data_IF_874645657961
#
_entry.id   IF_874645657961
#
_cell.length_a   1.000
_cell.length_b   1.000
_cell.length_c   1.000
_cell.angle_alpha   90.00
_cell.angle_beta   90.00
_cell.angle_gamma   90.00
#
_symmetry.space_group_name_H-M   'P 1'
#
loop_
_entity.id
_entity.type
_entity.pdbx_description
1 polymer ?
#
# COMPACT_ATOMS: atom_id res chain seq x y z
N UNK A 1 -6.81 -35.91 -15.39
CA UNK A 1 -6.58 -35.99 -16.76
C UNK A 1 -6.79 -37.38 -17.66
N UNK A 2 -6.82 -37.12 -18.95
CA UNK A 2 -6.93 -38.45 -19.91
C UNK A 2 -6.67 -38.27 -21.08
N UNK A 3 -6.34 -36.98 -21.75
CA UNK A 3 -6.60 -37.11 -23.51
C UNK A 3 -4.51 -36.80 -23.63
N UNK A 4 -3.87 -36.82 -23.21
CA UNK A 4 -2.31 -37.00 -23.26
C UNK A 4 -2.02 -35.59 -24.02
N UNK A 5 -2.91 -34.58 -24.25
CA UNK A 5 -2.46 -33.34 -24.12
C UNK A 5 -1.78 -32.30 -23.32
N UNK A 6 -0.65 -32.06 -23.99
CA UNK A 6 0.06 -30.19 -22.99
C UNK A 6 -1.17 -29.16 -23.60
N UNK A 7 -1.91 -28.58 -22.47
CA UNK A 7 -2.03 -27.53 -22.80
C UNK A 7 -1.37 -26.43 -21.78
N UNK A 8 -0.77 -24.81 -21.92
CA UNK A 8 -0.44 -24.07 -21.38
C UNK A 8 -1.02 -23.52 -19.98
N UNK A 9 -0.82 -23.19 -18.86
CA UNK A 9 -1.63 -22.96 -17.89
C UNK A 9 -0.59 -21.64 -17.09
N UNK A 10 -1.38 -20.78 -16.93
CA UNK A 10 -1.35 -19.75 -15.79
C UNK A 10 -1.72 -19.71 -14.31
N UNK A 11 -1.11 -18.79 -13.57
CA UNK A 11 -2.23 -18.67 -12.32
C UNK A 11 -2.00 -16.84 -12.16
N UNK A 12 -2.72 -16.18 -12.05
CA UNK A 12 -2.69 -14.91 -11.68
C UNK A 12 -3.40 -14.27 -10.74
N UNK A 13 -3.07 -13.25 -9.79
CA UNK A 13 -3.27 -13.19 -8.58
C UNK A 13 -4.40 -11.80 -8.93
N UNK A 14 -5.80 -11.62 -8.67
CA UNK A 14 -6.44 -10.65 -8.64
C UNK A 14 -6.69 -10.06 -7.40
N UNK A 15 -6.76 -8.40 -7.29
CA UNK A 15 -6.84 -7.60 -6.33
C UNK A 15 -8.31 -7.12 -6.31
N UNK A 16 -9.28 -6.64 -5.55
CA UNK A 16 -9.65 -5.31 -5.30
C UNK A 16 -9.90 -4.36 -3.55
N UNK A 17 -11.28 -3.64 -3.92
CA UNK A 17 -11.00 -3.02 -2.54
C UNK A 17 -10.97 -3.81 -1.19
N UNK A 18 -11.32 -5.38 -1.20
CA UNK A 18 -11.86 -6.45 -0.64
C UNK A 18 -10.72 -7.38 -0.02
N UNK A 19 -9.97 -8.04 -1.03
CA UNK A 19 -9.45 -8.69 -1.10
C UNK A 19 -8.02 -8.60 -1.90
N UNK A 20 -7.10 -8.70 -1.26
CA UNK A 20 -5.70 -8.61 -1.49
C UNK A 20 -4.87 -9.43 -2.62
N UNK A 21 -5.14 -11.14 -2.28
CA UNK A 21 -5.01 -11.76 -3.45
C UNK A 21 -6.34 -13.17 -4.10
N UNK A 22 -7.15 -12.59 -5.09
CA UNK A 22 -8.02 -13.85 -5.58
C UNK A 22 -7.26 -14.51 -6.85
N UNK A 23 -7.31 -16.05 -6.55
CA UNK A 23 -6.10 -16.25 -7.69
C UNK A 23 -7.26 -16.61 -8.42
N UNK A 24 -6.86 -16.32 -9.72
CA UNK A 24 -7.36 -16.67 -10.93
C UNK A 24 -6.55 -17.80 -11.72
N UNK A 25 -6.79 -19.43 -12.20
CA UNK A 25 -5.84 -19.70 -12.92
C UNK A 25 -6.54 -19.37 -14.60
N UNK A 26 -6.04 -19.84 -15.22
CA UNK A 26 -6.28 -19.64 -16.69
C UNK A 26 -5.45 -20.37 -17.57
N UNK A 27 -5.98 -21.08 -18.88
CA UNK A 27 -5.65 -21.97 -19.67
C UNK A 27 -5.62 -21.79 -21.16
N UNK A 28 -4.87 -22.45 -21.95
CA UNK A 28 -4.89 -22.76 -23.36
C UNK A 28 -4.39 -20.91 -24.14
N UNK A 29 -5.20 -20.30 -24.93
CA UNK A 29 -5.16 -19.51 -25.79
C UNK A 29 -5.12 -17.86 -24.23
N UNK A 30 -6.01 -17.74 -23.40
CA UNK A 30 -5.76 -17.36 -22.38
C UNK A 30 -4.77 -16.29 -21.89
N UNK A 31 -3.42 -17.41 -22.21
CA UNK A 31 -2.03 -17.66 -21.05
C UNK A 31 -1.59 -16.35 -22.18
N UNK A 32 -1.50 -16.56 -22.88
CA UNK A 32 -1.19 -15.53 -24.03
C UNK A 32 -1.69 -13.76 -23.71
N UNK A 33 -3.42 -14.02 -23.13
CA UNK A 33 -4.04 -12.83 -23.09
C UNK A 33 -3.46 -12.56 -21.84
N UNK A 34 -2.76 -13.18 -20.88
CA UNK A 34 -2.54 -12.66 -19.69
C UNK A 34 -0.91 -12.03 -19.57
N UNK A 35 -0.16 -12.52 -20.30
CA UNK A 35 1.21 -12.34 -20.39
C UNK A 35 0.87 -10.47 -21.29
N UNK A 36 -0.05 -10.08 -21.63
CA UNK A 36 -0.32 -8.90 -22.20
C UNK A 36 -0.67 -7.90 -20.91
N UNK A 37 -1.04 -8.04 -19.70
CA UNK A 37 -1.24 -7.53 -18.52
C UNK A 37 0.21 -6.89 -17.82
N UNK A 38 -0.33 -5.59 -17.61
CA UNK A 38 0.76 -4.78 -16.57
C UNK A 38 0.16 -5.05 -15.22
N UNK A 39 0.73 -5.47 -13.93
CA UNK A 39 -0.07 -6.16 -12.67
C UNK A 39 -0.14 -4.43 -12.29
N UNK A 40 -1.31 -4.62 -11.74
CA UNK A 40 -1.94 -3.34 -10.63
C UNK A 40 -2.21 -2.06 -11.57
N UNK A 41 -2.12 -1.93 -13.09
CA UNK A 41 -2.22 -0.92 -13.87
C UNK A 41 -3.48 -1.85 -14.97
N UNK A 42 -3.48 -3.02 -15.20
CA UNK A 42 -4.91 -3.58 -15.89
C UNK A 42 -5.68 -4.12 -14.87
N UNK A 43 -6.83 -3.47 -15.50
CA UNK A 43 -8.32 -3.89 -14.55
C UNK A 43 -8.89 -4.45 -15.82
N UNK A 44 -9.43 -5.94 -14.92
CA UNK A 44 -10.73 -7.14 -15.52
C UNK A 44 -11.43 -6.80 -15.31
N UNK A 45 -12.31 -6.81 -15.71
CA UNK A 45 -13.64 -7.13 -15.88
C UNK A 45 -13.96 -8.98 -16.34
N UNK A 46 -14.29 -9.70 -15.67
CA UNK A 46 -14.50 -11.29 -15.81
C UNK A 46 -16.14 -11.56 -15.51
N UNK A 47 -16.64 -12.29 -16.86
CA UNK A 47 -18.14 -12.71 -16.49
C UNK A 47 -17.82 -14.23 -16.83
N UNK A 48 -18.69 -14.71 -16.48
CA UNK A 48 -18.88 -16.45 -16.48
C UNK A 48 -17.88 -17.25 -15.99
N UNK A 49 -16.98 -16.89 -14.76
CA UNK A 49 -15.86 -17.13 -14.12
C UNK A 49 -16.11 -18.24 -13.42
N UNK A 50 -15.41 -19.71 -13.43
CA UNK A 50 -15.99 -20.57 -12.65
C UNK A 50 -14.89 -20.46 -11.26
N UNK A 51 -15.81 -20.13 -10.06
CA UNK A 51 -15.41 -19.92 -9.02
C UNK A 51 -15.44 -21.59 -8.24
N UNK A 52 -14.56 -21.70 -7.35
CA UNK A 52 -14.29 -22.90 -6.84
C UNK A 52 -13.59 -22.63 -5.26
N UNK A 53 -14.24 -23.39 -4.62
CA UNK A 53 -13.19 -23.97 -3.11
C UNK A 53 -11.82 -25.25 -3.79
N UNK A 54 -10.32 -24.67 -3.28
CA UNK A 54 -9.31 -25.46 -3.87
C UNK A 54 -8.68 -25.95 -2.34
N UNK A 55 -9.23 -27.41 -2.03
CA UNK A 55 -8.70 -27.83 -0.96
C UNK A 55 -6.87 -27.81 -0.25
N UNK A 56 -6.19 -27.67 -1.98
CA UNK A 56 -4.72 -27.85 -1.56
C UNK A 56 -4.26 -26.02 -1.31
N UNK A 57 -4.91 -25.23 -1.64
CA UNK A 57 -4.86 -23.90 -0.99
C UNK A 57 -5.68 -23.04 0.22
N UNK A 58 -6.21 -24.62 0.65
CA UNK A 58 -7.69 -23.91 1.43
C UNK A 58 -8.32 -23.12 1.40
N UNK A 59 -8.56 -22.30 -0.14
CA UNK A 59 -8.93 -21.27 -0.27
C UNK A 59 -10.21 -21.33 -1.72
N UNK A 60 -10.71 -20.04 -1.27
CA UNK A 60 -11.45 -19.90 -2.55
C UNK A 60 -10.79 -18.98 -3.87
N UNK A 61 -11.47 -19.55 -5.01
CA UNK A 61 -10.17 -19.66 -6.23
C UNK A 61 -10.94 -19.97 -7.31
N UNK A 62 -10.36 -18.91 -8.46
CA UNK A 62 -11.43 -19.07 -9.45
C UNK A 62 -10.37 -19.99 -10.74
N UNK A 63 -11.49 -19.93 -12.01
CA UNK A 63 -10.64 -20.70 -12.89
C UNK A 63 -11.56 -19.61 -14.29
N UNK A 64 -10.87 -19.97 -15.11
CA UNK A 64 -11.23 -19.64 -16.75
C UNK A 64 -12.03 -21.10 -17.04
N UNK A 65 -13.20 -20.65 -17.82
CA UNK A 65 -13.31 -21.92 -18.89
C UNK A 65 -14.05 -21.87 -20.41
N UNK A 66 -14.58 -22.32 -20.98
CA UNK A 66 -15.11 -22.18 -22.43
C UNK A 66 -16.37 -20.98 -22.96
N UNK A 67 -16.63 -20.45 -21.16
CA UNK A 67 -18.04 -19.69 -21.38
C UNK A 67 -17.26 -18.25 -20.43
N UNK A 68 -16.05 -18.20 -20.35
CA UNK A 68 -15.43 -17.12 -19.32
C UNK A 68 -15.51 -15.95 -20.33
N UNK A 69 -15.76 -14.75 -19.96
CA UNK A 69 -15.74 -13.57 -20.84
C UNK A 69 -14.73 -12.42 -20.03
N UNK A 70 -13.40 -12.39 -20.46
CA UNK A 70 -12.16 -11.45 -19.83
C UNK A 70 -12.15 -9.84 -20.77
N UNK A 71 -12.99 -8.74 -20.07
CA UNK A 71 -13.14 -7.58 -20.34
C UNK A 71 -11.91 -6.82 -20.15
N UNK A 72 -10.53 -6.14 -20.88
CA UNK A 72 -9.54 -5.40 -20.12
C UNK A 72 -10.17 -4.05 -20.49
N UNK A 73 -9.46 -3.74 -19.47
CA UNK A 73 -9.48 -2.33 -18.98
C UNK A 73 -10.95 -1.81 -19.80
N UNK A 74 -11.83 -2.02 -19.60
CA UNK A 74 -13.37 -1.17 -19.50
C UNK A 74 -13.32 -0.26 -19.18
N UNK A 75 -14.13 0.42 -20.00
CA UNK A 75 -14.44 2.35 -20.15
C UNK A 75 -15.84 2.28 -19.03
N UNK A 76 -15.53 1.77 -17.41
CA UNK A 76 -17.03 1.79 -17.12
C UNK A 76 -16.58 2.64 -15.30
N UNK A 77 -17.10 3.04 -14.77
CA UNK A 77 -17.13 3.67 -13.57
C UNK A 77 -16.15 3.31 -12.42
N UNK A 78 -16.48 1.76 -12.19
CA UNK A 78 -16.30 0.76 -11.50
C UNK A 78 -14.78 0.53 -11.41
N UNK A 79 -14.03 0.30 -13.19
CA UNK A 79 -13.11 0.15 -13.81
C UNK A 79 -12.20 2.06 -13.06
N UNK A 80 -13.04 2.52 -13.09
CA UNK A 80 -12.20 3.86 -12.96
C UNK A 80 -11.13 3.84 -11.80
N UNK A 81 -12.72 3.48 -10.45
CA UNK A 81 -12.50 3.13 -9.44
C UNK A 81 -11.33 2.29 -9.24
N UNK A 82 -11.26 0.90 -9.76
CA UNK A 82 -10.24 0.09 -9.52
C UNK A 82 -8.98 0.36 -10.05
N UNK A 83 -8.99 1.36 -11.24
CA UNK A 83 -7.45 2.08 -11.21
C UNK A 83 -7.15 2.83 -10.73
N UNK A 84 -7.98 3.85 -9.38
CA UNK A 84 -7.46 4.59 -8.47
C UNK A 84 -7.26 3.83 -7.29
N UNK A 85 -8.23 2.87 -6.71
CA UNK A 85 -7.58 2.06 -5.38
C UNK A 85 -6.29 1.19 -6.22
N UNK A 86 -6.04 1.05 -7.58
CA UNK A 86 -5.04 0.72 -7.86
C UNK A 86 -3.95 1.07 -7.70
N UNK A 87 -4.09 2.50 -8.14
CA UNK A 87 -3.04 3.69 -8.03
C UNK A 87 -2.43 3.83 -6.50
N UNK A 88 -3.19 3.70 -5.40
CA UNK A 88 -3.05 4.11 -4.30
C UNK A 88 -2.16 2.41 -3.77
N UNK A 89 -2.53 1.20 -4.33
CA UNK A 89 -1.50 -0.08 -3.85
C UNK A 89 -0.32 -0.21 -4.58
N UNK A 90 -0.08 0.39 -6.25
CA UNK A 90 0.83 1.03 -6.45
C UNK A 90 1.66 1.61 -6.15
N UNK A 91 1.19 2.87 -5.35
CA UNK A 91 2.10 3.88 -4.28
C UNK A 91 2.67 2.95 -3.39
N UNK A 92 1.92 1.90 -2.46
CA UNK A 92 2.41 1.12 -1.51
C UNK A 92 3.45 -0.04 -2.11
N UNK A 93 3.58 -0.17 -3.14
CA UNK A 93 4.34 -1.23 -4.21
C UNK A 93 5.64 -0.27 -4.71
N UNK A 94 5.49 0.88 -5.05
CA UNK A 94 6.22 1.63 -5.69
C UNK A 94 6.30 3.35 -5.19
N UNK A 95 6.25 2.80 -4.05
CA UNK A 95 6.82 4.48 -3.34
C UNK A 95 8.32 4.64 -3.29
N UNK A 96 8.32 4.99 -4.61
CA UNK A 96 10.20 5.56 -5.05
C UNK A 96 10.11 6.84 -4.30
N UNK A 97 10.95 6.65 -3.38
CA UNK A 97 10.90 7.97 -2.68
C UNK A 97 11.19 9.49 -3.36
N UNK A 98 11.82 9.39 -4.23
CA UNK A 98 11.82 10.64 -5.02
C UNK A 98 10.65 11.27 -5.49
N UNK A 99 9.43 10.92 -6.20
CA UNK A 99 8.23 11.36 -6.43
C UNK A 99 7.52 11.78 -5.22
N UNK A 100 8.05 11.70 -4.04
CA UNK A 100 7.17 12.64 -3.27
C UNK A 100 8.44 13.56 -2.28
N UNK A 101 9.44 12.97 -2.43
CA UNK A 101 10.21 14.11 -2.10
C UNK A 101 10.79 15.35 -2.80
N UNK A 102 10.41 15.31 -4.55
CA UNK A 102 10.39 16.09 -5.45
C UNK A 102 9.53 17.11 -5.11
N UNK A 103 9.67 18.07 -4.35
CA UNK A 103 9.23 19.42 -4.04
C UNK A 103 10.56 19.73 -3.43
N UNK A 104 11.49 20.73 -3.54
CA UNK A 104 12.59 21.19 -2.65
C UNK A 104 12.53 21.85 -1.26
N UNK A 105 11.21 22.08 -0.46
CA UNK A 105 11.01 22.09 0.64
C UNK A 105 11.52 21.35 1.69
N UNK A 106 12.60 21.21 2.61
CA UNK A 106 12.39 20.36 3.17
C UNK A 106 11.34 20.94 4.23
N UNK A 107 10.52 19.40 4.78
CA UNK A 107 9.87 19.49 6.11
C UNK A 107 9.98 20.35 7.18
N UNK A 108 9.37 21.34 7.60
CA UNK A 108 9.54 21.72 9.04
C UNK A 108 9.54 21.53 10.12
N UNK A 109 10.77 21.76 11.23
CA UNK A 109 10.89 21.11 12.49
C UNK A 109 9.17 20.83 13.59
N UNK A 110 9.36 20.10 12.96
CA UNK A 110 7.96 18.86 13.46
C UNK A 110 7.40 19.60 15.07
N UNK A 111 8.27 20.27 15.94
CA UNK A 111 7.59 21.27 17.03
C UNK A 111 7.15 22.33 16.69
N UNK A 112 7.54 22.71 15.46
CA UNK A 112 6.43 24.17 14.83
C UNK A 112 5.44 23.64 14.08
N UNK A 113 4.84 22.25 14.22
CA UNK A 113 3.39 22.12 13.66
C UNK A 113 2.69 21.66 14.80
N UNK A 114 1.91 22.74 15.17
CA UNK A 114 0.68 23.29 16.59
C UNK A 114 -0.72 23.00 15.67
N UNK A 115 -0.79 23.14 14.62
CA UNK A 115 -2.03 23.30 13.95
C UNK A 115 -2.88 22.16 14.12
N UNK A 116 -4.13 21.99 15.06
CA UNK A 116 -4.78 20.85 15.25
C UNK A 116 -5.64 20.56 14.17
N UNK A 117 -5.44 19.51 13.77
CA UNK A 117 -6.72 19.56 12.59
C UNK A 117 -7.68 17.94 12.70
N UNK A 118 -8.71 18.02 12.76
CA UNK A 118 -9.70 17.10 12.64
C UNK A 118 -9.57 16.09 11.62
N UNK A 119 -10.01 14.44 11.10
CA UNK A 119 -10.06 14.06 9.95
C UNK A 119 -10.93 14.79 8.68
N UNK A 120 -12.15 15.58 9.30
CA UNK A 120 -12.49 16.18 7.80
C UNK A 120 -11.66 17.42 7.72
N UNK A 121 -11.43 17.87 8.43
CA UNK A 121 -10.43 19.19 7.99
C UNK A 121 -9.38 18.33 6.73
N UNK A 122 -8.87 17.37 7.41
CA UNK A 122 -7.58 16.86 6.41
C UNK A 122 -8.27 16.51 5.34
N UNK A 123 -10.11 15.91 4.89
CA UNK A 123 -10.34 15.50 4.03
C UNK A 123 -10.28 16.68 2.90
N UNK A 124 -10.89 17.59 3.70
CA UNK A 124 -11.09 19.21 3.17
C UNK A 124 -9.84 19.84 2.37
N UNK A 125 -8.62 19.25 2.96
CA UNK A 125 -7.72 19.67 2.70
C UNK A 125 -7.31 18.46 1.43
N UNK A 126 -7.13 17.54 1.20
CA UNK A 126 -7.02 16.50 0.12
C UNK A 126 -7.74 17.23 -0.69
N UNK A 127 -8.95 17.29 -0.84
CA UNK A 127 -10.27 18.12 -2.07
C UNK A 127 -9.52 19.56 -2.24
N UNK A 128 -9.10 20.34 -1.75
CA UNK A 128 -9.24 22.02 -1.75
C UNK A 128 -7.75 22.48 -2.08
N UNK A 129 -6.71 21.55 -1.42
CA UNK A 129 -5.01 22.72 -1.21
C UNK A 129 -4.62 22.66 -2.54
N UNK A 130 -4.55 24.06 -2.32
CA UNK A 130 -3.28 23.84 -3.99
C UNK A 130 -2.03 23.64 -3.40
N UNK A 131 -1.61 23.79 -2.48
CA UNK A 131 0.06 23.34 -1.58
C UNK A 131 -0.12 22.33 -0.66
N UNK A 132 1.25 22.25 -0.19
CA UNK A 132 1.22 21.09 1.00
C UNK A 132 1.47 22.12 2.37
N UNK A 133 0.16 21.28 3.20
CA UNK A 133 -0.55 21.85 4.11
C UNK A 133 0.20 20.58 5.37
N UNK A 134 0.66 20.92 6.50
CA UNK A 134 0.96 20.04 7.52
C UNK A 134 0.30 20.27 8.92
N UNK A 135 -0.11 19.75 9.88
CA UNK A 135 -1.38 19.46 11.09
C UNK A 135 -0.87 18.39 11.98
N UNK A 136 -1.25 18.80 13.50
CA UNK A 136 -0.93 18.12 14.59
C UNK A 136 -2.63 17.05 14.55
N UNK A 137 -2.99 15.92 14.61
CA UNK A 137 -3.83 15.24 15.21
C UNK A 137 -4.13 14.09 15.80
N UNK A 138 -5.20 13.77 16.50
CA UNK A 138 -5.14 13.00 18.08
C UNK A 138 -6.11 11.87 17.76
N UNK A 139 -6.29 11.05 16.31
CA UNK A 139 -6.81 10.14 16.06
C UNK A 139 -7.14 8.65 16.72
N UNK A 140 -7.92 7.64 16.37
CA UNK A 140 -7.94 6.29 16.56
C UNK A 140 -7.04 5.91 15.58
N UNK A 141 -6.43 4.39 15.90
CA UNK A 141 -5.85 4.04 14.67
C UNK A 141 -6.68 3.33 14.12
N UNK A 142 -7.75 3.02 13.32
CA UNK A 142 -8.57 2.55 12.71
C UNK A 142 -8.65 1.52 11.95
N UNK A 143 -7.41 1.04 10.85
CA UNK A 143 -7.07 0.17 10.11
C UNK A 143 -5.79 -0.25 10.42
N UNK A 144 -5.30 -0.91 10.42
CA UNK A 144 -4.27 -1.39 10.37
C UNK A 144 -3.93 -2.64 10.37
N UNK A 145 -4.15 -3.36 8.89
CA UNK A 145 -3.91 -4.81 8.51
C UNK A 145 -2.40 -4.90 8.02
N UNK A 146 -2.03 -5.76 9.05
CA UNK A 146 -0.33 -5.76 9.06
C UNK A 146 -0.32 -7.61 8.97
N UNK A 147 -0.77 -8.54 9.57
CA UNK A 147 -1.10 -9.50 9.81
C UNK A 147 -1.66 -10.67 8.34
N UNK A 148 -2.39 -9.80 7.09
CA UNK A 148 -2.61 -10.03 5.97
C UNK A 148 -1.16 -10.87 5.29
N UNK A 149 -1.41 -12.25 5.19
CA UNK A 149 -0.27 -13.02 4.65
C UNK A 149 -0.05 -12.90 3.32
N UNK A 150 -1.60 -12.49 2.49
CA UNK A 150 -1.29 -11.63 1.02
C UNK A 150 -0.60 -10.50 0.40
N UNK A 151 -0.15 -9.99 1.79
CA UNK A 151 0.20 -8.11 1.50
C UNK A 151 1.48 -7.88 1.67
N UNK A 152 2.53 -7.21 1.01
CA UNK A 152 3.71 -6.81 0.93
C UNK A 152 4.11 -5.68 1.48
N UNK A 153 3.90 -6.23 3.24
CA UNK A 153 4.79 -5.24 4.19
C UNK A 153 5.29 -4.53 4.71
N UNK A 154 6.80 -5.68 3.82
CA UNK A 154 8.12 -4.98 3.52
C UNK A 154 7.96 -5.38 2.08
N UNK A 155 9.59 -3.78 1.64
CA UNK A 155 9.71 -4.03 0.20
C UNK A 155 11.13 -3.70 0.12
N UNK A 156 12.29 -4.64 -0.89
CA UNK A 156 13.37 -4.85 -1.19
C UNK A 156 13.83 -3.73 -1.56
N UNK A 157 15.14 -2.62 -1.16
CA UNK A 157 15.11 -1.57 -1.70
C UNK A 157 16.71 -1.50 -1.68
N UNK A 158 17.13 -0.61 -2.87
CA UNK A 158 18.82 -0.26 -3.23
C UNK A 158 19.38 0.41 -1.69
N UNK A 159 20.14 -0.45 -1.05
CA UNK A 159 21.19 0.13 0.13
C UNK A 159 21.47 1.26 -0.24
N UNK A 160 21.84 2.00 -1.23
CA UNK A 160 22.61 3.20 -1.27
C UNK A 160 21.23 4.83 -2.03
N UNK A 161 20.30 4.41 -2.39
CA UNK A 161 19.15 5.34 -2.56
C UNK A 161 17.80 4.97 -2.18
N UNK A 162 17.57 3.79 -1.48
CA UNK A 162 16.21 3.53 -0.86
C UNK A 162 15.74 3.47 -2.07
N UNK A 163 15.95 3.57 -3.23
CA UNK A 163 14.45 2.96 -4.41
C UNK A 163 14.39 1.57 -4.41
N UNK A 164 13.19 1.23 -5.04
CA UNK A 164 12.73 -0.24 -4.85
C UNK A 164 13.33 -0.80 -6.21
N UNK A 165 13.40 -1.96 -5.38
CA UNK A 165 14.27 -3.18 -6.63
C UNK A 165 13.67 -4.76 -6.47
N UNK A 166 13.46 -5.67 -7.54
CA UNK A 166 12.99 -6.46 -7.56
C UNK A 166 13.85 -7.60 -7.66
N UNK A 167 13.52 -8.95 -7.25
CA UNK A 167 14.13 -10.20 -7.88
C UNK A 167 14.63 -10.70 -9.02
N UNK A 168 12.85 -10.61 -9.68
CA UNK A 168 12.50 -10.11 -11.00
C UNK A 168 13.61 -9.42 -12.18
N UNK A 169 14.56 -8.53 -11.19
CA UNK A 169 15.07 -7.65 -11.91
C UNK A 169 17.01 -8.40 -11.85
N UNK A 170 16.86 -9.30 -11.11
CA UNK A 170 18.14 -9.39 -9.93
C UNK A 170 19.18 -8.31 -9.05
N UNK A 171 17.54 -8.00 -8.37
CA UNK A 171 18.13 -6.81 -7.25
C UNK A 171 18.97 -5.37 -8.32
N UNK A 172 18.51 -5.19 -9.70
CA UNK A 172 19.38 -3.86 -10.13
C UNK A 172 18.76 -2.90 -9.49
N UNK A 173 19.22 -1.68 -9.29
CA UNK A 173 18.79 -0.57 -8.92
C UNK A 173 18.74 0.27 -10.32
N UNK A 174 17.47 0.24 -10.63
CA UNK A 174 17.65 1.40 -12.04
C UNK A 174 17.17 2.72 -11.59
N UNK A 175 17.64 3.32 -10.78
CA UNK A 175 18.31 4.99 -10.46
C UNK A 175 19.27 5.23 -11.00
N UNK A 176 19.31 6.17 -12.23
CA UNK A 176 20.41 6.30 -13.00
C UNK A 176 21.53 7.78 -11.72
N UNK A 177 20.71 8.15 -10.98
CA UNK A 177 21.46 8.93 -10.05
C UNK A 177 21.88 7.87 -8.95
N UNK A 178 22.15 7.22 -8.89
CA UNK A 178 22.17 6.28 -7.85
C UNK A 178 24.25 6.65 -7.26
N UNK A 179 24.72 6.76 -5.98
CA UNK A 179 25.74 6.68 -5.60
C UNK A 179 26.64 5.99 -6.02
N UNK A 180 26.30 4.74 -6.38
CA UNK A 180 27.05 3.24 -6.62
C UNK A 180 26.82 3.49 -8.27
N UNK A 181 28.34 3.72 -8.52
CA UNK A 181 28.30 3.57 -10.29
C UNK A 181 28.03 2.21 -11.12
N UNK A 182 27.95 1.15 -10.14
CA UNK A 182 27.58 0.23 -10.82
C UNK A 182 25.45 -0.47 -10.23
N UNK A 183 25.25 -0.76 -11.17
CA UNK A 183 24.11 -1.07 -11.57
C UNK A 183 23.39 -2.22 -10.95
N UNK A 184 24.78 -3.00 -10.17
CA UNK A 184 24.12 -4.47 -9.52
C UNK A 184 24.72 -3.66 -8.23
N UNK A 185 23.50 -4.29 -7.02
CA UNK A 185 24.02 -3.87 -5.59
C UNK A 185 24.98 -4.62 -5.20
N UNK A 186 26.04 -3.89 -4.61
CA UNK A 186 26.98 -4.76 -4.02
C UNK A 186 26.90 -5.54 -2.95
N UNK A 187 25.95 -6.58 -3.25
CA UNK A 187 25.42 -6.87 -1.68
C UNK A 187 23.82 -7.28 -1.71
N UNK A 188 23.22 -8.03 -0.42
CA UNK A 188 21.66 -8.51 -1.34
C UNK A 188 20.90 -6.36 -0.99
N UNK A 189 20.02 -6.32 -1.58
CA UNK A 189 18.87 -5.42 -0.97
C UNK A 189 18.59 -5.09 0.34
N UNK A 190 18.33 -3.70 0.72
CA UNK A 190 18.14 -4.16 2.18
C UNK A 190 16.88 -4.15 2.10
N UNK A 191 15.65 -4.02 3.64
CA UNK A 191 13.99 -4.20 3.44
C UNK A 191 13.56 -2.91 4.06
N UNK A 192 12.65 -2.75 4.11
CA UNK A 192 12.10 -1.11 4.58
C UNK A 192 10.39 -1.47 4.57
N UNK A 193 9.64 -1.18 5.31
CA UNK A 193 8.60 -1.07 5.15
C UNK A 193 7.62 -0.36 4.48
N UNK A 194 6.68 -0.79 4.14
CA UNK A 194 5.43 -0.05 3.28
C UNK A 194 4.44 -0.23 4.09
N UNK A 195 3.67 0.88 4.64
CA UNK A 195 2.70 0.25 5.88
C UNK A 195 1.88 1.95 4.96
N UNK A 196 0.68 1.64 5.12
CA UNK A 196 -0.90 2.55 4.95
C UNK A 196 -1.60 2.24 6.34
N UNK A 197 -2.06 3.09 6.80
CA UNK A 197 -2.79 3.03 8.01
C UNK A 197 -4.12 4.26 8.27
N UNK A 198 -5.35 3.60 8.07
CA UNK A 198 -6.79 4.21 8.61
C UNK A 198 -6.62 5.09 9.72
N UNK A 199 -7.07 6.59 9.72
CA UNK A 199 -6.99 7.32 10.99
C UNK A 199 -8.66 7.98 11.01
N UNK A 200 -8.80 7.42 12.38
CA UNK A 200 -10.73 8.16 12.52
C UNK A 200 -10.52 8.78 13.63
N UNK A 201 -11.41 10.12 13.75
CA UNK A 201 -12.01 10.88 15.06
C UNK A 201 -13.52 10.71 14.82
N UNK A 202 -14.06 11.74 15.28
CA UNK A 202 -15.77 11.75 15.51
C UNK A 202 -16.40 12.76 14.31
N UNK A 203 -15.18 12.96 13.46
CA UNK A 203 -15.19 13.65 12.03
C UNK A 203 -15.52 12.68 10.82
N UNK A 204 -14.66 11.42 10.87
CA UNK A 204 -15.13 10.41 10.10
C UNK A 204 -13.56 9.81 10.41
N UNK A 205 -13.12 9.06 8.93
CA UNK A 205 -11.73 8.36 8.60
C UNK A 205 -11.19 8.96 7.47
N UNK A 206 -9.91 8.75 7.68
CA UNK A 206 -9.10 8.94 6.45
C UNK A 206 -8.12 8.19 6.42
N UNK A 207 -8.21 6.75 5.21
CA UNK A 207 -7.70 5.95 4.28
C UNK A 207 -6.76 6.20 3.65
N UNK A 208 -5.53 5.35 3.76
CA UNK A 208 -4.38 5.36 3.15
C UNK A 208 -3.40 6.07 3.59
N UNK A 209 -3.28 6.33 5.02
CA UNK A 209 -2.15 7.49 4.99
C UNK A 209 -0.76 6.67 5.07
N UNK A 210 0.39 7.11 4.83
CA UNK A 210 1.42 6.31 4.35
C UNK A 210 2.81 6.93 5.42
N UNK A 211 3.00 5.55 6.23
CA UNK A 211 4.12 5.68 7.55
C UNK A 211 5.31 5.05 6.72
N UNK A 212 6.01 6.21 7.31
CA UNK A 212 7.41 6.21 6.94
C UNK A 212 8.15 5.11 7.52
N UNK A 213 9.12 4.12 6.50
CA UNK A 213 10.28 3.13 7.24
C UNK A 213 9.98 3.29 8.27
N UNK A 214 10.88 4.38 9.10
CA UNK A 214 11.61 4.33 10.47
C UNK A 214 10.37 4.83 11.61
N UNK A 215 9.30 5.31 10.80
CA UNK A 215 7.78 5.00 11.93
C UNK A 215 7.39 4.25 12.23
N UNK A 216 7.38 3.25 11.01
CA UNK A 216 6.81 2.05 11.01
C UNK A 216 7.86 1.12 11.89
N UNK A 217 8.79 0.93 12.04
CA UNK A 217 9.88 0.47 13.14
C UNK A 217 9.70 1.10 14.44
N UNK A 218 9.36 1.98 14.51
CA UNK A 218 9.18 2.74 16.37
C UNK A 218 7.83 2.34 16.64
N UNK A 219 7.10 2.24 15.74
CA UNK A 219 5.08 2.08 15.63
C UNK A 219 5.24 0.64 16.78
N UNK A 220 5.96 -0.61 15.70
CA UNK A 220 5.88 -1.81 15.67
C UNK A 220 6.79 -2.43 16.28
N UNK A 221 7.45 -1.95 16.92
CA UNK A 221 8.65 -2.58 17.67
C UNK A 221 9.95 -3.51 17.33
N UNK A 222 9.69 -3.26 16.19
CA UNK A 222 10.62 -4.52 15.47
C UNK A 222 10.87 -4.28 13.72
N UNK A 223 12.14 -4.85 13.40
CA UNK A 223 12.80 -4.47 12.30
C UNK A 223 12.08 -5.02 11.05
N UNK A 224 12.03 -4.45 9.90
CA UNK A 224 11.06 -4.66 8.69
C UNK A 224 12.01 -6.32 8.30
N UNK A 225 13.27 -6.58 8.04
CA UNK A 225 13.59 -7.92 8.40
C UNK A 225 13.17 -9.02 9.42
N UNK A 226 12.88 -8.64 10.46
CA UNK A 226 12.18 -9.62 11.69
C UNK A 226 11.04 -10.07 11.41
N UNK A 227 9.88 -8.69 10.94
CA UNK A 227 8.66 -8.66 10.80
C UNK A 227 8.48 -9.68 9.85
N UNK A 228 9.45 -9.43 8.45
CA UNK A 228 8.68 -10.32 7.28
C UNK A 228 8.88 -11.91 7.95
N UNK A 229 9.78 -12.40 8.53
CA UNK A 229 9.94 -13.74 9.47
C UNK A 229 8.87 -14.01 10.85
N UNK A 230 8.54 -13.08 11.15
CA UNK A 230 7.03 -13.50 11.94
C UNK A 230 5.72 -14.11 11.52
N UNK A 231 5.37 -15.16 12.67
CA UNK A 231 4.31 -15.49 12.50
C UNK A 231 3.21 -14.79 11.94
N UNK A 232 1.68 -15.60 11.57
CA UNK A 232 0.79 -14.33 11.03
C UNK A 232 0.56 -14.33 12.57
N UNK A 233 0.20 -15.38 14.09
CA UNK A 233 -0.52 -14.36 14.85
C UNK A 233 0.44 -13.91 16.08
N UNK A 234 1.79 -13.20 15.55
CA UNK A 234 2.63 -12.66 16.24
C UNK A 234 2.37 -11.09 15.35
N UNK A 235 1.55 -10.81 14.05
CA UNK A 235 1.54 -10.00 13.91
C UNK A 235 0.65 -9.52 14.00
N UNK A 236 -0.72 -10.35 13.88
CA UNK A 236 -2.16 -9.87 15.04
C UNK A 236 -1.79 -9.77 16.28
N UNK A 237 -1.56 -10.58 16.91
CA UNK A 237 -1.31 -9.98 18.43
C UNK A 237 -0.50 -8.16 18.36
N UNK A 238 0.50 -7.71 17.74
CA UNK A 238 0.98 -6.45 17.66
C UNK A 238 -0.11 -5.42 16.66
N UNK A 239 -0.96 -5.79 16.06
CA UNK A 239 -1.87 -5.37 15.17
C UNK A 239 -3.20 -4.80 16.70
N UNK A 240 -3.75 -6.30 17.35
CA UNK A 240 -4.36 -5.95 18.44
C UNK A 240 -3.91 -5.05 19.30
N UNK A 241 -2.21 -4.78 19.56
CA UNK A 241 -1.85 -3.86 20.85
C UNK A 241 -2.16 -2.51 20.16
N UNK A 242 -2.46 -1.84 18.95
CA UNK A 242 -2.22 -0.82 18.25
C UNK A 242 -3.49 -0.43 17.94
N UNK A 243 -4.32 -1.17 17.49
CA UNK A 243 -5.79 -0.55 16.27
C UNK A 243 -6.91 -0.56 17.19
N UNK A 244 -7.01 0.72 17.26
CA UNK A 244 -8.44 1.57 17.70
C UNK A 244 -7.36 2.30 19.11
N UNK A 245 -6.30 2.37 18.97
CA UNK A 245 -5.66 2.54 20.28
C UNK A 245 -5.84 4.93 19.90
N UNK A 246 -5.78 5.30 20.50
CA UNK A 246 -5.65 7.15 20.35
C UNK A 246 -4.16 7.33 19.86
N UNK A 247 -4.22 8.04 19.20
CA UNK A 247 -2.37 8.34 18.66
C UNK A 247 -2.39 9.90 18.13
N UNK A 248 -0.79 10.15 19.13
CA UNK A 248 -1.00 11.90 18.53
C UNK A 248 0.25 11.42 17.59
N UNK A 249 -0.25 12.01 16.19
CA UNK A 249 0.06 12.42 14.63
C UNK A 249 0.30 13.57 14.23
N UNK A 250 1.61 13.36 13.40
CA UNK A 250 1.91 14.66 12.52
C UNK A 250 1.79 14.44 11.41
N UNK A 251 0.96 14.99 10.05
CA UNK A 251 0.75 14.40 9.31
C UNK A 251 1.28 15.99 8.37
N UNK A 252 1.65 15.55 6.87
CA UNK A 252 1.97 16.14 5.52
C UNK A 252 0.93 15.85 4.55
N UNK A 253 -0.05 17.22 4.25
CA UNK A 253 -1.14 16.59 3.38
C UNK A 253 -0.72 17.21 2.42
N UNK A 254 -1.08 16.51 1.28
CA UNK A 254 -1.10 17.11 -0.50
C UNK A 254 -2.60 17.12 -0.86
N UNK A 255 -3.39 18.33 -1.97
CA UNK A 255 -4.48 18.58 -1.74
C UNK A 255 -4.16 18.11 -3.75
N UNK A 256 -5.33 17.87 -4.36
CA UNK A 256 -5.42 17.97 -5.62
C UNK A 256 -5.08 19.04 -6.46
N UNK A 257 -3.40 18.87 -7.36
CA UNK A 257 -2.69 19.87 -7.72
C UNK A 257 -2.87 19.90 -8.74
N UNK A 258 -4.08 20.87 -9.87
CA UNK A 258 -4.16 20.43 -10.98
C UNK A 258 -4.03 18.99 -11.97
N UNK A 259 -4.89 18.11 -11.69
CA UNK A 259 -4.43 16.34 -12.41
C UNK A 259 -3.33 16.60 -12.17
N UNK A 260 -1.76 17.20 -11.86
CA UNK A 260 -0.88 16.57 -11.82
C UNK A 260 -0.52 15.68 -10.63
N UNK A 261 -0.88 15.99 -9.67
CA UNK A 261 -0.28 15.36 -8.32
C UNK A 261 -1.69 14.62 -7.74
N UNK A 262 -0.89 13.16 -7.09
CA UNK A 262 -2.40 12.69 -6.36
C UNK A 262 -2.18 13.07 -5.18
N UNK A 263 -3.72 13.31 -4.44
CA UNK A 263 -3.77 14.08 -3.16
C UNK A 263 -3.34 12.59 -2.01
N UNK A 264 -2.58 12.94 -1.11
CA UNK A 264 -2.06 12.30 0.11
C UNK A 264 -1.56 12.44 1.23
N UNK A 265 -2.02 11.55 2.16
CA UNK A 265 -1.26 12.21 3.60
C UNK A 265 -0.19 10.90 3.96
N UNK A 266 1.02 11.73 4.26
CA UNK A 266 2.19 11.10 5.08
C UNK A 266 2.54 11.79 6.42
N UNK A 267 2.69 10.56 7.16
CA UNK A 267 2.76 10.99 8.72
C UNK A 267 4.23 10.63 8.77
N UNK A 268 4.57 12.00 9.39
CA UNK A 268 5.77 12.71 9.57
C UNK A 268 6.03 12.13 11.62
N UNK A 269 5.60 11.79 12.57
CA UNK A 269 5.66 11.36 13.30
C UNK A 269 4.56 10.97 14.12
N UNK A 270 4.22 9.48 14.88
CA UNK A 270 3.53 8.86 15.44
C UNK A 270 3.59 8.47 16.84
N UNK A 271 3.04 8.72 18.02
CA UNK A 271 2.86 8.36 19.33
C UNK A 271 1.88 7.63 20.27
N UNK A 272 2.13 7.56 21.41
CA UNK A 272 1.12 7.75 22.08
C UNK A 272 0.75 8.46 22.34
N UNK A 273 -0.54 9.43 22.52
CA UNK A 273 -0.92 10.63 23.31
C UNK A 273 -0.51 10.88 25.34
N UNK A 274 0.38 11.97 25.29
CA UNK A 274 0.35 12.44 26.48
C UNK A 274 -1.11 12.93 27.50
N UNK A 275 -1.15 12.46 28.66
CA UNK A 275 -1.89 13.30 29.53
C UNK A 275 -2.58 14.81 29.11
N UNK A 276 -1.35 15.55 29.01
CA UNK A 276 -1.77 16.74 28.71
C UNK A 276 -2.32 17.18 27.05
N UNK A 277 -1.91 16.39 26.38
CA UNK A 277 -2.61 16.24 24.62
C UNK A 277 -4.30 15.56 25.22
N UNK A 278 -4.27 15.01 25.53
CA UNK A 278 -5.79 14.32 26.16
C UNK A 278 -7.10 15.86 26.49
N UNK A 279 -6.54 16.27 27.81
CA UNK A 279 -6.94 17.71 27.85
C UNK A 279 -7.31 18.60 26.39
N UNK A 280 -5.88 18.69 26.29
CA UNK A 280 -6.19 19.76 24.66
C UNK A 280 -7.38 19.40 23.91
N UNK A 281 -7.53 17.95 23.77
CA UNK A 281 -9.03 17.45 23.47
C UNK A 281 -10.05 17.38 23.59
N UNK A 282 -10.53 18.04 25.05
CA UNK A 282 -11.62 18.07 25.45
C UNK A 282 -12.21 16.54 25.75
N UNK A 283 -11.12 15.25 25.72
CA UNK A 283 -11.87 13.57 25.68
C UNK A 283 -11.34 12.98 27.35
N UNK A 284 -12.10 13.32 28.19
CA UNK A 284 -11.77 12.81 29.65
C UNK A 284 -12.65 11.30 28.66
#
# INVERSE_FOLDING_TARGET
MKNGKTVPKVDVVLCDETCMSFNLTMWDNNVLLAESWTPMDTVLFAADVRIMYNDYKSAMTASTDSKTILTINPDIPEAACMRDYSKTQVSFLTYDNEDIIAANEKDPPLDTITNILSVRDVRNLLENASETSYGLMYPFLSHFDIDNEEKLFCREVCSKCHKFVQESNGFVCGNPNCSGGDLRLGGPPDVEYSLTVGLSDHTGTVEHCFVSPNIAEQLLGVKANEFREMSGQQKTDIKWSLLLERVKTVVKIRGKCNGKQRPSVKILSLAKPTTEDLVLTGLE
#
